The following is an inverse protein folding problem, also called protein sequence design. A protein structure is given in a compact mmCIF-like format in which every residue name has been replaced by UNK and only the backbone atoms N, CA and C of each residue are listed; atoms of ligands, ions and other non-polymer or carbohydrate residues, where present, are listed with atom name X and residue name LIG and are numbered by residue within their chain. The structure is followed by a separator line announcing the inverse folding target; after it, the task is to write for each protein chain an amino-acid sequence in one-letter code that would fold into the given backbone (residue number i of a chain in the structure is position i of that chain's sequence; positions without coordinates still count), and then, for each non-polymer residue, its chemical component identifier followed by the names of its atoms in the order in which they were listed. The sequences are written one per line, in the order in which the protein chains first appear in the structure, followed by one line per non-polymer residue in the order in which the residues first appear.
data_IF_972221807669
#
_entry.id   IF_972221807669
#
_cell.length_a   1.000
_cell.length_b   1.000
_cell.length_c   1.000
_cell.angle_alpha   90.00
_cell.angle_beta   90.00
_cell.angle_gamma   90.00
#
_symmetry.space_group_name_H-M   'P 1'
#
loop_
_entity.id
_entity.type
_entity.pdbx_description
1 polymer ?
#
# COMPACT_ATOMS: atom_id res chain seq x y z
N UNK A 1 -23.59 -6.55 28.62
CA UNK A 1 -22.85 -7.76 28.93
C UNK A 1 -24.06 -8.93 28.91
N UNK A 2 -23.42 -9.38 27.71
CA UNK A 2 -23.87 -11.09 26.94
C UNK A 2 -25.50 -11.04 26.40
N UNK A 3 -25.82 -10.92 25.09
CA UNK A 3 -25.26 -12.18 24.26
C UNK A 3 -24.62 -11.87 23.32
N UNK A 4 -23.53 -12.33 22.87
CA UNK A 4 -22.63 -12.49 21.54
C UNK A 4 -22.31 -13.96 21.84
N UNK A 5 -23.17 -15.16 21.06
CA UNK A 5 -22.88 -16.38 20.71
C UNK A 5 -24.57 -16.92 19.79
N UNK A 6 -24.41 -16.32 18.73
CA UNK A 6 -25.82 -16.63 17.61
C UNK A 6 -25.50 -16.04 16.43
N UNK A 7 -24.31 -15.72 15.80
CA UNK A 7 -23.35 -16.63 15.68
C UNK A 7 -23.69 -17.42 14.60
N UNK A 8 -23.22 -17.23 13.35
CA UNK A 8 -22.89 -18.08 12.35
C UNK A 8 -23.92 -19.54 11.92
N UNK A 9 -24.83 -19.53 12.39
CA UNK A 9 -25.58 -21.11 11.87
C UNK A 9 -26.26 -20.55 10.98
N UNK A 10 -26.51 -19.30 10.64
CA UNK A 10 -27.55 -19.07 9.46
C UNK A 10 -26.92 -18.24 7.85
N UNK A 11 -25.72 -18.47 7.46
CA UNK A 11 -25.02 -18.00 6.56
C UNK A 11 -24.58 -19.42 6.41
N UNK A 12 -24.05 -20.57 7.05
CA UNK A 12 -23.36 -21.59 6.32
C UNK A 12 -24.46 -22.86 5.69
N UNK A 13 -25.55 -22.47 5.88
CA UNK A 13 -26.17 -23.20 5.35
C UNK A 13 -27.19 -23.03 3.87
N UNK A 14 -26.70 -21.79 3.27
CA UNK A 14 -27.53 -21.54 2.08
C UNK A 14 -26.40 -21.47 0.77
N UNK A 15 -24.88 -22.47 0.63
CA UNK A 15 -24.12 -22.45 -0.11
C UNK A 15 -23.84 -24.21 -0.82
N UNK A 16 -24.84 -24.73 -0.32
CA UNK A 16 -24.92 -26.03 -0.94
C UNK A 16 -26.03 -26.10 -1.40
N UNK A 17 -27.05 -26.00 -2.35
CA UNK A 17 -27.27 -26.52 -3.38
C UNK A 17 -28.03 -25.69 -4.66
N UNK A 18 -27.97 -26.70 -5.74
CA UNK A 18 -28.32 -26.21 -7.12
C UNK A 18 -27.31 -25.52 -7.66
N UNK A 19 -26.41 -26.03 -8.90
CA UNK A 19 -25.98 -26.63 -9.73
C UNK A 19 -25.16 -27.08 -9.88
N UNK A 20 -25.31 -28.73 -10.98
CA UNK A 20 -24.57 -30.00 -11.10
C UNK A 20 -24.27 -30.85 -10.03
N UNK A 21 -25.02 -31.76 -10.34
CA UNK A 21 -25.27 -33.15 -11.69
C UNK A 21 -24.68 -34.16 -11.38
N UNK A 22 -25.70 -34.79 -11.40
CA UNK A 22 -25.66 -36.53 -11.28
C UNK A 22 -24.36 -37.38 -11.80
N UNK A 23 -23.70 -37.78 -11.60
CA UNK A 23 -22.77 -39.12 -12.02
C UNK A 23 -21.54 -39.55 -11.60
N UNK A 24 -21.13 -39.88 -10.60
CA UNK A 24 -20.21 -40.79 -9.97
C UNK A 24 -20.33 -41.47 -8.94
N UNK A 25 -20.63 -43.19 -9.06
CA UNK A 25 -21.25 -44.03 -7.93
C UNK A 25 -19.65 -44.69 -7.77
N UNK A 26 -19.51 -44.97 -6.29
CA UNK A 26 -18.69 -46.25 -5.68
C UNK A 26 -17.24 -45.77 -5.79
N UNK A 27 -16.93 -45.08 -5.07
CA UNK A 27 -15.36 -45.86 -5.31
C UNK A 27 -14.74 -45.40 -3.86
N UNK A 28 -14.77 -46.34 -2.99
CA UNK A 28 -13.96 -46.06 -1.36
C UNK A 28 -12.77 -46.11 -1.83
N UNK A 29 -12.02 -45.77 -1.53
CA UNK A 29 -10.64 -45.73 -1.39
C UNK A 29 -10.40 -46.31 0.23
N UNK A 30 -9.75 -47.27 0.34
CA UNK A 30 -9.51 -47.53 1.97
C UNK A 30 -8.06 -45.89 2.04
N UNK A 31 -8.76 -45.12 3.28
CA UNK A 31 -7.71 -44.30 4.03
C UNK A 31 -6.55 -45.69 4.48
N UNK A 32 -5.92 -45.90 3.96
CA UNK A 32 -4.55 -46.53 4.22
C UNK A 32 -3.79 -45.19 5.07
N UNK A 33 -3.18 -45.39 6.51
CA UNK A 33 -3.10 -44.29 7.31
C UNK A 33 -1.75 -44.07 7.06
N UNK A 34 -1.74 -42.70 5.92
CA UNK A 34 -0.92 -41.78 6.05
C UNK A 34 -0.14 -41.86 6.76
N UNK A 35 1.55 -42.23 6.70
CA UNK A 35 2.60 -42.48 6.99
C UNK A 35 2.42 -40.65 7.54
N UNK A 36 1.85 -40.82 8.72
CA UNK A 36 1.97 -39.45 9.32
C UNK A 36 4.13 -39.19 9.75
N UNK A 37 4.59 -38.48 9.00
CA UNK A 37 6.07 -38.25 9.72
C UNK A 37 5.71 -37.48 10.86
N UNK A 38 6.48 -38.49 11.46
CA UNK A 38 6.56 -38.72 13.11
C UNK A 38 7.89 -37.61 13.38
N UNK A 39 7.77 -36.25 13.21
CA UNK A 39 8.85 -35.43 13.68
C UNK A 39 9.18 -35.90 15.13
N UNK A 40 10.85 -35.98 15.32
CA UNK A 40 11.04 -36.25 16.94
C UNK A 40 11.15 -37.34 16.57
N UNK A 41 11.55 -38.64 15.63
CA UNK A 41 11.76 -39.82 15.89
C UNK A 41 13.14 -40.27 15.81
N UNK A 42 14.25 -39.29 15.76
CA UNK A 42 15.51 -39.32 15.52
C UNK A 42 16.28 -39.15 14.43
N UNK A 43 15.14 -39.60 13.39
CA UNK A 43 15.60 -39.99 12.25
C UNK A 43 15.28 -39.18 10.94
N UNK A 44 15.77 -37.96 10.25
CA UNK A 44 15.45 -37.08 9.61
C UNK A 44 14.82 -38.21 8.14
N UNK A 45 13.64 -37.84 7.87
CA UNK A 45 13.02 -38.54 6.64
C UNK A 45 13.62 -37.67 5.90
N UNK A 46 13.22 -37.41 4.24
CA UNK A 46 13.32 -37.32 2.92
C UNK A 46 12.72 -35.54 2.83
N UNK A 47 11.11 -35.61 3.74
CA UNK A 47 10.55 -34.62 3.78
C UNK A 47 10.84 -34.08 4.53
N UNK A 48 11.85 -34.36 5.75
CA UNK A 48 12.53 -33.24 6.58
C UNK A 48 13.29 -32.00 6.56
N UNK A 49 13.18 -31.06 7.12
CA UNK A 49 14.72 -30.09 6.84
C UNK A 49 15.28 -30.73 8.23
N UNK A 50 15.17 -30.98 9.23
CA UNK A 50 15.53 -31.06 10.47
C UNK A 50 14.74 -32.20 11.44
N UNK A 51 15.54 -32.98 12.77
CA UNK A 51 14.94 -33.37 12.75
C UNK A 51 15.45 -33.63 14.73
N UNK A 52 14.53 -32.77 15.84
CA UNK A 52 14.74 -32.84 17.27
C UNK A 52 15.08 -34.09 17.76
N UNK A 53 14.11 -35.23 17.29
CA UNK A 53 14.56 -36.59 18.28
C UNK A 53 15.59 -36.68 19.26
N UNK A 54 16.33 -36.48 18.50
CA UNK A 54 18.06 -36.68 19.16
C UNK A 54 18.39 -35.81 20.36
N UNK A 55 17.95 -34.86 20.63
CA UNK A 55 17.23 -33.99 21.77
C UNK A 55 17.13 -34.60 22.81
N UNK A 56 16.36 -35.73 22.55
CA UNK A 56 15.23 -35.81 23.55
C UNK A 56 16.02 -37.32 24.19
N UNK A 57 16.25 -38.24 22.83
CA UNK A 57 17.10 -39.68 23.40
C UNK A 57 18.47 -40.06 23.52
N UNK A 58 19.01 -39.22 23.56
CA UNK A 58 20.93 -39.21 23.12
C UNK A 58 21.32 -39.56 22.47
N UNK A 59 20.17 -40.52 21.22
CA UNK A 59 20.76 -40.70 20.10
C UNK A 59 21.43 -39.55 19.53
N UNK A 60 22.50 -40.05 18.60
CA UNK A 60 23.51 -39.27 17.83
C UNK A 60 22.27 -38.36 16.33
N UNK A 61 22.97 -37.12 16.89
CA UNK A 61 22.65 -35.92 15.79
C UNK A 61 22.21 -36.74 14.29
N UNK A 62 20.82 -36.82 13.83
CA UNK A 62 20.53 -36.86 12.64
C UNK A 62 20.61 -35.49 12.15
N UNK A 63 21.63 -35.13 10.78
CA UNK A 63 21.91 -33.96 10.54
C UNK A 63 21.14 -32.76 10.71
N UNK A 64 20.63 -32.18 11.25
CA UNK A 64 20.11 -30.84 11.27
C UNK A 64 20.41 -29.66 10.19
N UNK A 65 19.79 -29.85 9.11
CA UNK A 65 20.29 -28.96 8.07
C UNK A 65 20.35 -27.42 8.38
N UNK A 66 19.07 -26.96 9.07
CA UNK A 66 18.92 -25.68 9.38
C UNK A 66 19.59 -24.76 9.35
N UNK A 67 21.13 -25.14 10.64
CA UNK A 67 22.16 -24.39 10.31
C UNK A 67 22.86 -24.17 9.06
N UNK A 68 23.21 -25.13 8.38
CA UNK A 68 23.86 -25.08 6.96
C UNK A 68 22.96 -24.43 5.79
N UNK A 69 21.19 -24.64 5.61
CA UNK A 69 20.59 -23.88 5.38
C UNK A 69 20.76 -22.06 5.77
N UNK A 70 21.17 -21.97 6.66
CA UNK A 70 20.58 -20.71 7.64
C UNK A 70 22.56 -20.13 6.88
N UNK A 71 23.51 -20.74 7.31
CA UNK A 71 24.94 -20.06 6.80
C UNK A 71 24.62 -19.85 4.80
N UNK A 72 24.46 -20.79 4.34
CA UNK A 72 23.93 -20.41 2.84
C UNK A 72 22.75 -19.38 2.82
N UNK A 73 21.72 -18.95 3.31
CA UNK A 73 20.88 -17.69 3.02
C UNK A 73 21.33 -16.56 4.00
N UNK A 74 22.35 -16.27 4.57
CA UNK A 74 22.90 -15.27 5.51
C UNK A 74 22.17 -15.04 6.95
N UNK A 75 21.07 -16.04 7.25
CA UNK A 75 20.23 -15.97 8.05
C UNK A 75 20.43 -17.16 9.09
N UNK A 76 19.45 -16.72 10.60
CA UNK A 76 19.73 -17.96 11.55
C UNK A 76 18.39 -18.45 11.05
N UNK A 77 18.36 -20.10 10.96
CA UNK A 77 16.97 -20.34 11.08
C UNK A 77 17.17 -22.17 12.21
N UNK A 78 16.08 -22.39 12.81
CA UNK A 78 15.84 -23.22 13.84
C UNK A 78 15.06 -24.33 13.60
N UNK A 79 15.43 -25.62 13.74
CA UNK A 79 14.15 -26.50 13.39
C UNK A 79 13.27 -26.53 14.04
N UNK A 80 11.60 -26.15 13.85
CA UNK A 80 10.36 -25.90 13.98
C UNK A 80 10.23 -27.41 14.70
N UNK A 81 9.89 -27.92 15.96
CA UNK A 81 9.99 -29.83 16.54
C UNK A 81 8.42 -29.68 16.00
N UNK A 82 7.53 -29.09 16.00
CA UNK A 82 5.93 -29.16 14.98
C UNK A 82 6.24 -29.98 13.64
N UNK A 83 6.79 -29.17 13.38
CA UNK A 83 6.53 -29.27 11.52
C UNK A 83 8.13 -30.20 10.85
N UNK A 84 9.25 -30.28 11.62
CA UNK A 84 10.31 -30.70 11.10
C UNK A 84 10.76 -30.05 10.02
N UNK A 85 10.34 -28.82 9.80
CA UNK A 85 10.85 -27.67 9.10
C UNK A 85 11.74 -26.55 9.47
N UNK A 86 13.04 -26.29 8.51
CA UNK A 86 13.90 -25.09 9.45
C UNK A 86 12.87 -23.71 9.39
N UNK A 87 12.69 -22.79 10.13
CA UNK A 87 12.10 -21.76 10.34
C UNK A 87 13.22 -20.89 10.64
N UNK A 88 12.73 -19.16 10.41
CA UNK A 88 13.08 -17.97 10.73
C UNK A 88 13.11 -18.13 12.38
N UNK A 89 14.20 -17.98 13.04
CA UNK A 89 13.36 -18.47 14.57
C UNK A 89 13.61 -16.41 15.24
N UNK A 90 12.31 -16.44 16.05
CA UNK A 90 12.21 -15.05 16.30
C UNK A 90 14.07 -14.22 16.43
N UNK A 91 13.58 -13.10 15.74
CA UNK A 91 14.61 -11.83 15.78
C UNK A 91 15.16 -11.50 17.08
N UNK A 92 16.08 -12.14 17.90
CA UNK A 92 16.29 -11.32 18.73
C UNK A 92 17.11 -10.04 18.91
N UNK A 93 16.59 -8.74 18.36
CA UNK A 93 17.25 -7.82 18.05
C UNK A 93 18.19 -7.28 19.61
N UNK A 94 19.50 -6.79 19.00
CA UNK A 94 20.17 -6.33 20.10
C UNK A 94 21.19 -7.65 20.89
N UNK A 95 21.35 -8.52 20.33
CA UNK A 95 22.25 -9.46 20.79
C UNK A 95 23.62 -9.21 20.16
N UNK A 96 23.93 -8.62 18.78
CA UNK A 96 24.99 -8.49 18.40
C UNK A 96 25.24 -9.16 17.45
N UNK A 97 24.12 -10.04 16.62
CA UNK A 97 24.52 -11.18 15.73
C UNK A 97 23.03 -10.92 15.08
N UNK A 98 23.58 -10.28 13.34
CA UNK A 98 22.31 -9.82 12.49
C UNK A 98 21.19 -11.41 12.28
N UNK A 99 20.44 -11.52 12.72
CA UNK A 99 19.24 -12.96 12.35
C UNK A 99 18.20 -12.81 11.79
N UNK A 100 17.56 -13.47 10.91
CA UNK A 100 16.39 -13.56 10.17
C UNK A 100 16.62 -12.63 9.02
N UNK A 101 15.31 -11.42 9.49
CA UNK A 101 14.82 -10.30 8.48
C UNK A 101 15.42 -9.29 8.91
N UNK A 102 16.39 -9.26 10.20
CA UNK A 102 16.95 -7.83 10.48
C UNK A 102 18.31 -7.37 9.34
N UNK A 103 18.32 -6.09 9.48
CA UNK A 103 19.26 -5.75 8.27
C UNK A 103 20.22 -5.12 8.87
N UNK A 104 19.97 -5.11 10.47
CA UNK A 104 21.06 -4.25 11.20
C UNK A 104 20.80 -5.04 12.78
N UNK A 105 22.23 -5.18 13.61
CA UNK A 105 21.91 -5.55 14.92
C UNK A 105 23.08 -4.47 15.79
N UNK A 106 22.43 -3.53 16.59
CA UNK A 106 22.82 -3.07 17.47
C UNK A 106 23.62 -3.58 19.03
N UNK A 107 23.74 -4.94 18.85
CA UNK A 107 24.09 -4.85 20.27
C UNK A 107 25.88 -5.22 20.95
N UNK A 108 26.09 -5.18 22.09
CA UNK A 108 27.12 -4.96 22.34
C UNK A 108 28.30 -5.65 22.33
N UNK A 109 27.86 -6.76 21.52
CA UNK A 109 28.71 -7.89 21.49
C UNK A 109 29.78 -7.74 20.36
N UNK A 110 29.59 -7.66 19.47
CA UNK A 110 30.60 -7.65 17.93
C UNK A 110 31.78 -6.40 18.30
N UNK A 111 32.73 -6.32 18.88
CA UNK A 111 33.75 -5.53 19.18
C UNK A 111 35.08 -5.60 17.58
N UNK A 112 34.71 -6.88 17.17
CA UNK A 112 35.49 -7.24 15.78
C UNK A 112 35.57 -6.51 14.64
N UNK A 113 33.80 -6.37 14.08
CA UNK A 113 32.88 -5.95 13.14
C UNK A 113 32.19 -5.60 12.86
N UNK A 114 31.70 -3.76 13.30
CA UNK A 114 30.41 -3.57 13.09
C UNK A 114 29.95 -3.06 11.94
N UNK A 115 30.71 -3.03 10.75
CA UNK A 115 30.14 -3.21 9.29
C UNK A 115 29.24 -4.29 8.96
N UNK A 116 30.14 -5.31 9.70
CA UNK A 116 29.33 -6.46 9.35
C UNK A 116 27.90 -6.99 9.70
N UNK A 117 27.35 -6.10 10.69
CA UNK A 117 26.20 -6.25 11.42
C UNK A 117 25.11 -5.39 11.08
N UNK A 118 25.19 -4.09 10.50
CA UNK A 118 24.79 -3.20 10.17
C UNK A 118 24.74 -2.99 8.61
N UNK A 119 23.73 -3.26 8.01
CA UNK A 119 23.40 -2.95 6.48
C UNK A 119 22.96 -2.11 6.28
N UNK A 120 22.59 -0.93 7.43
CA UNK A 120 21.89 0.35 7.05
C UNK A 120 22.28 1.22 5.76
N UNK A 121 24.29 1.37 6.29
CA UNK A 121 24.89 2.52 5.69
C UNK A 121 24.78 2.07 3.71
N UNK A 122 24.83 0.66 3.71
CA UNK A 122 24.84 0.36 2.59
C UNK A 122 23.34 0.62 1.47
N UNK A 123 22.36 0.36 2.53
CA UNK A 123 21.07 0.54 2.24
C UNK A 123 21.15 2.48 2.09
N UNK A 124 21.70 2.98 2.81
CA UNK A 124 21.60 4.20 2.44
C UNK A 124 22.43 4.75 1.38
N UNK A 125 23.10 4.23 0.75
CA UNK A 125 23.70 5.14 -0.43
C UNK A 125 23.10 4.12 -1.87
N UNK A 126 22.39 3.01 -1.20
CA UNK A 126 21.34 2.77 -2.81
C UNK A 126 19.94 3.71 -2.80
N UNK A 127 19.76 4.23 -1.17
CA UNK A 127 18.40 4.64 -1.68
C UNK A 127 18.79 6.42 -1.71
N UNK A 128 19.66 6.67 -1.54
CA UNK A 128 19.69 8.18 -1.49
C UNK A 128 19.75 8.31 -0.20
N UNK A 129 19.03 8.05 1.06
CA UNK A 129 18.28 8.59 2.09
C UNK A 129 19.58 7.68 3.06
N UNK A 130 19.71 9.11 3.68
CA UNK A 130 20.73 8.00 5.31
C UNK A 130 19.62 7.52 6.40
N UNK A 131 20.25 6.19 6.58
CA UNK A 131 19.25 4.66 7.27
C UNK A 131 20.08 4.78 8.30
N UNK A 132 19.50 4.84 9.62
CA UNK A 132 19.96 4.53 10.89
C UNK A 132 19.73 3.02 11.26
N UNK A 133 20.40 2.08 11.96
CA UNK A 133 19.62 1.10 12.60
C UNK A 133 18.48 1.18 13.56
N UNK A 134 17.53 0.66 14.14
CA UNK A 134 16.36 0.43 14.54
C UNK A 134 16.66 -0.22 15.76
N UNK A 135 16.97 0.21 17.40
CA UNK A 135 17.63 -0.45 18.15
C UNK A 135 16.29 -1.61 18.49
N UNK A 136 15.08 -1.07 18.24
CA UNK A 136 14.14 -2.22 18.51
C UNK A 136 13.71 -2.98 17.88
N UNK A 137 13.54 -3.18 16.53
CA UNK A 137 13.18 -3.68 15.54
C UNK A 137 14.38 -4.10 14.71
N UNK A 138 15.84 -3.58 14.48
CA UNK A 138 16.90 -4.32 14.30
C UNK A 138 16.34 -4.21 12.65
N UNK A 139 15.85 -3.13 12.02
CA UNK A 139 15.44 -2.64 10.61
C UNK A 139 16.05 -1.52 10.36
N UNK A 140 16.17 -1.47 9.04
CA UNK A 140 17.07 0.05 9.03
C UNK A 140 15.71 1.09 8.77
N UNK A 141 15.80 2.43 9.66
CA UNK A 141 14.75 3.37 9.93
C UNK A 141 15.62 4.79 9.01
N UNK A 142 14.93 5.68 8.24
CA UNK A 142 15.47 6.90 8.12
C UNK A 142 15.73 7.25 9.17
N UNK A 143 17.34 7.90 9.03
CA UNK A 143 17.67 8.79 10.07
C UNK A 143 16.23 9.99 10.14
N UNK A 144 15.82 10.06 11.15
CA UNK A 144 14.84 11.22 11.51
C UNK A 144 16.12 12.30 11.97
N UNK A 145 16.88 12.85 11.63
CA UNK A 145 17.64 13.85 10.99
C UNK A 145 16.25 14.75 10.26
N UNK A 146 15.78 16.01 11.28
CA UNK A 146 15.10 16.89 10.94
C UNK A 146 14.71 17.10 9.65
N UNK A 147 13.74 17.44 9.32
CA UNK A 147 13.23 17.55 8.01
C UNK A 147 13.88 19.11 8.13
N UNK A 148 15.15 19.36 7.90
CA UNK A 148 15.93 20.83 7.26
C UNK A 148 14.88 21.50 6.80
N UNK A 149 14.01 22.69 6.88
CA UNK A 149 13.09 22.98 6.18
C UNK A 149 14.20 23.11 5.08
N UNK A 150 13.16 22.38 3.93
CA UNK A 150 13.75 22.77 2.50
C UNK A 150 13.90 24.15 2.00
N UNK A 151 14.69 24.88 2.28
CA UNK A 151 14.28 26.23 1.86
C UNK A 151 14.80 26.79 0.67
N UNK A 152 13.83 26.71 -0.11
CA UNK A 152 14.39 27.20 -1.26
C UNK A 152 14.94 28.36 -1.81
N UNK A 153 16.01 28.36 -2.27
CA UNK A 153 16.74 29.75 -3.01
C UNK A 153 17.78 30.48 -2.32
N UNK A 154 18.61 29.08 -1.94
CA UNK A 154 19.98 28.80 -1.21
C UNK A 154 20.69 29.19 -2.25
N UNK A 155 20.68 28.83 -3.19
CA UNK A 155 21.58 28.63 -4.79
C UNK A 155 22.03 27.09 -4.79
N UNK A 156 21.61 26.27 -4.05
CA UNK A 156 21.63 24.82 -4.81
C UNK A 156 20.59 23.99 -4.21
N UNK A 157 20.10 23.04 -5.62
CA UNK A 157 19.00 22.01 -5.50
C UNK A 157 19.65 20.82 -4.66
N UNK A 158 18.76 20.98 -3.50
CA UNK A 158 18.81 19.70 -2.91
C UNK A 158 18.42 18.75 -3.11
N UNK A 159 18.37 17.41 -2.29
CA UNK A 159 17.85 15.90 -3.09
C UNK A 159 16.28 15.88 -2.55
N UNK A 160 15.44 16.85 -2.11
CA UNK A 160 13.87 17.22 -2.34
C UNK A 160 13.36 17.99 -3.23
N UNK A 161 14.65 18.85 -3.85
CA UNK A 161 13.85 20.04 -4.61
C UNK A 161 14.16 20.10 -5.82
N UNK A 162 12.58 19.98 -6.53
CA UNK A 162 13.44 19.85 -8.21
C UNK A 162 13.69 21.63 -8.69
N UNK A 163 14.04 21.90 -8.28
CA UNK A 163 14.67 23.82 -8.95
C UNK A 163 14.54 24.72 -7.42
N UNK A 164 15.82 25.75 -7.87
CA UNK A 164 16.12 26.89 -7.06
C UNK A 164 15.64 28.09 -7.53
N UNK A 165 15.51 27.92 -8.59
CA UNK A 165 14.88 28.96 -9.71
C UNK A 165 13.99 28.58 -11.05
N UNK A 166 13.41 29.70 -11.33
CA UNK A 166 12.49 29.25 -12.61
C UNK A 166 13.79 28.76 -14.34
N UNK A 167 14.68 28.79 -14.36
CA UNK A 167 15.71 28.61 -15.14
C UNK A 167 16.50 26.97 -14.85
N UNK A 168 15.74 26.36 -13.57
CA UNK A 168 15.90 24.91 -13.13
C UNK A 168 14.74 24.02 -13.85
N UNK A 169 13.73 24.78 -14.33
CA UNK A 169 12.55 24.25 -14.63
C UNK A 169 12.50 23.63 -16.43
N UNK A 170 11.74 23.07 -16.87
CA UNK A 170 11.20 23.18 -18.18
C UNK A 170 10.63 24.40 -18.58
N UNK A 171 10.85 24.49 -19.66
CA UNK A 171 9.96 25.69 -20.52
C UNK A 171 8.73 25.86 -20.34
N UNK A 172 7.88 26.80 -19.62
CA UNK A 172 6.76 26.66 -19.61
C UNK A 172 6.36 26.63 -17.77
N UNK A 173 7.26 26.34 -17.23
CA UNK A 173 7.30 25.72 -15.93
C UNK A 173 7.90 27.19 -14.66
N UNK A 174 7.73 27.49 -13.55
CA UNK A 174 8.11 28.23 -12.84
C UNK A 174 8.49 27.41 -11.76
N UNK A 175 9.10 28.03 -10.25
CA UNK A 175 9.99 27.10 -9.33
C UNK A 175 9.18 27.86 -8.24
N UNK A 176 8.32 27.39 -7.80
CA UNK A 176 7.38 27.25 -6.42
C UNK A 176 7.69 26.13 -5.03
N UNK A 177 7.84 26.76 -4.19
CA UNK A 177 8.31 26.11 -3.25
C UNK A 177 8.83 24.74 -3.63
N UNK A 178 10.15 24.67 -4.03
CA UNK A 178 11.12 23.75 -4.65
C UNK A 178 10.53 23.23 -5.44
N UNK A 179 9.34 23.35 -6.38
CA UNK A 179 8.55 22.39 -7.40
C UNK A 179 8.61 23.34 -8.26
N UNK A 180 8.98 22.70 -9.48
CA UNK A 180 9.13 23.06 -11.01
C UNK A 180 7.18 23.05 -11.31
N UNK A 181 5.94 23.81 -10.91
CA UNK A 181 5.44 24.01 -11.14
C UNK A 181 4.81 24.61 -12.64
N UNK A 182 3.80 24.49 -13.18
CA UNK A 182 3.18 24.76 -14.68
C UNK A 182 3.54 26.34 -14.59
N UNK A 183 3.78 27.04 -15.22
CA UNK A 183 3.11 28.58 -14.92
C UNK A 183 2.50 28.91 -15.22
N UNK A 184 0.84 29.12 -14.60
CA UNK A 184 -0.35 30.01 -14.98
C UNK A 184 -0.28 31.08 -15.29
N UNK A 185 -0.65 31.33 -16.62
CA UNK A 185 -0.16 32.78 -17.09
C UNK A 185 -1.06 33.81 -15.84
N UNK A 186 -0.35 34.62 -15.56
CA UNK A 186 -0.92 36.15 -15.26
C UNK A 186 -1.91 36.45 -15.74
N UNK A 187 -3.52 36.34 -15.58
CA UNK A 187 -4.67 36.58 -16.10
C UNK A 187 -4.45 37.97 -16.04
N UNK A 188 -4.49 38.69 -16.65
CA UNK A 188 -4.80 40.62 -16.23
C UNK A 188 -5.93 40.86 -15.44
N UNK A 189 -5.36 41.54 -14.45
CA UNK A 189 -6.89 42.42 -13.56
C UNK A 189 -7.99 42.55 -14.79
N UNK A 190 -7.37 43.46 -15.80
CA UNK A 190 -8.95 43.91 -16.88
C UNK A 190 -9.47 42.53 -17.45
N UNK A 191 -9.05 41.58 -17.40
CA UNK A 191 -9.64 40.77 -18.04
C UNK A 191 -10.36 39.67 -17.02
N UNK A 192 -10.13 39.72 -15.83
CA UNK A 192 -10.31 39.29 -14.43
C UNK A 192 -11.83 39.91 -14.47
N UNK A 193 -11.75 41.67 -14.39
CA UNK A 193 -12.51 42.20 -14.31
C UNK A 193 -13.48 42.72 -14.99
N UNK A 194 -13.51 42.24 -16.24
CA UNK A 194 -13.94 42.04 -17.35
C UNK A 194 -15.13 40.47 -17.46
N UNK A 195 -14.19 39.43 -16.58
CA UNK A 195 -15.40 38.33 -15.83
C UNK A 195 -16.19 38.67 -14.79
N UNK A 196 -15.53 39.53 -13.87
CA UNK A 196 -16.10 39.89 -12.97
C UNK A 196 -17.34 40.88 -13.41
N UNK A 197 -17.42 41.81 -14.00
CA UNK A 197 -18.30 42.69 -14.84
C UNK A 197 -19.35 42.13 -15.40
N UNK A 198 -18.96 41.14 -16.06
CA UNK A 198 -20.00 40.55 -16.58
C UNK A 198 -21.10 39.65 -16.01
N UNK A 199 -20.91 39.31 -14.46
CA UNK A 199 -21.52 39.00 -13.70
C UNK A 199 -22.49 39.73 -13.58
N UNK A 200 -24.14 39.64 -13.15
CA UNK A 200 -25.29 40.24 -13.06
C UNK A 200 -24.60 39.89 -11.64
N UNK A 201 -24.31 41.41 -10.36
CA UNK A 201 -24.40 41.03 -9.09
C UNK A 201 -25.40 41.21 -8.20
N UNK A 202 -26.03 40.28 -8.06
CA UNK A 202 -27.55 39.55 -7.48
C UNK A 202 -27.86 40.78 -6.39
N UNK A 203 -29.01 41.45 -6.52
CA UNK A 203 -29.26 42.51 -5.38
C UNK A 203 -29.12 41.62 -3.70
N UNK A 204 -29.26 42.19 -2.73
CA UNK A 204 -29.35 41.44 -1.54
C UNK A 204 -30.35 40.30 -1.74
N UNK A 205 -31.44 40.51 -1.67
CA UNK A 205 -32.34 39.87 -1.60
C UNK A 205 -32.42 38.61 -2.89
N UNK A 206 -31.81 38.47 -3.79
CA UNK A 206 -31.82 37.61 -4.82
C UNK A 206 -30.38 37.02 -4.45
N UNK A 207 -29.35 37.57 -3.64
CA UNK A 207 -27.96 37.02 -2.98
C UNK A 207 -28.50 36.14 -1.90
N UNK A 208 -29.99 36.65 -1.08
CA UNK A 208 -30.01 35.62 -0.25
C UNK A 208 -30.91 34.48 -0.71
N UNK A 209 -31.45 34.35 -1.79
CA UNK A 209 -31.83 33.44 -2.54
C UNK A 209 -31.15 32.38 -3.25
N UNK A 210 -29.76 32.98 -3.65
CA UNK A 210 -28.76 31.89 -4.52
C UNK A 210 -28.19 31.78 -3.36
N UNK A 211 -27.94 32.00 -1.87
CA UNK A 211 -26.95 31.31 -1.13
C UNK A 211 -28.27 30.48 -0.40
N UNK A 212 -29.44 30.44 -0.50
CA UNK A 212 -30.09 29.30 -0.38
C UNK A 212 -30.77 28.32 -1.39
N UNK A 213 -30.05 28.55 -2.16
CA UNK A 213 -30.23 27.77 -3.98
C UNK A 213 -28.72 27.01 -3.80
N UNK A 214 -27.77 28.12 -3.43
CA UNK A 214 -26.47 27.11 -3.38
C UNK A 214 -25.77 26.74 -1.92
N UNK A 215 -26.36 26.36 -1.21
CA UNK A 215 -26.60 25.89 0.22
C UNK A 215 -27.66 24.07 -0.19
N UNK A 216 -28.11 24.36 -0.98
CA UNK A 216 -28.86 23.35 -1.41
C UNK A 216 -28.14 22.51 -3.32
N UNK A 217 -26.88 23.18 -3.56
CA UNK A 217 -26.23 22.41 -4.35
C UNK A 217 -25.01 23.01 -4.56
N UNK A 218 -24.32 22.73 -3.30
CA UNK A 218 -23.00 22.55 -2.81
C UNK A 218 -22.50 21.55 -3.66
N UNK A 219 -22.04 21.78 -4.73
CA UNK A 219 -21.27 20.90 -5.85
C UNK A 219 -19.99 20.42 -5.18
N UNK A 220 -19.99 19.19 -4.62
CA UNK A 220 -19.12 18.48 -4.50
C UNK A 220 -17.53 18.88 -5.07
N UNK A 221 -16.84 19.38 -4.30
CA UNK A 221 -15.22 19.84 -4.60
C UNK A 221 -14.05 19.05 -4.38
N UNK A 222 -13.80 18.29 -5.56
CA UNK A 222 -12.79 17.11 -5.03
C UNK A 222 -11.04 17.59 -5.71
N UNK A 223 -11.29 18.64 -5.98
CA UNK A 223 -10.06 19.45 -6.15
C UNK A 223 -8.93 19.74 -4.89
N UNK A 224 -10.05 19.46 -3.63
CA UNK A 224 -8.56 19.67 -2.47
C UNK A 224 -7.61 18.46 -2.41
N UNK A 225 -8.40 17.08 -3.19
CA UNK A 225 -7.44 16.38 -2.92
C UNK A 225 -6.03 16.08 -3.53
N UNK A 226 -5.71 17.10 -4.86
CA UNK A 226 -4.71 17.08 -5.12
C UNK A 226 -3.38 17.49 -4.30
N UNK A 227 -2.19 16.74 -4.30
CA UNK A 227 -1.24 16.41 -3.47
C UNK A 227 -1.77 15.64 -2.17
N UNK A 228 -2.31 14.56 -2.14
CA UNK A 228 -2.75 13.38 -1.29
C UNK A 228 -2.18 12.25 -1.79
N UNK A 229 -1.64 11.07 -0.69
CA UNK A 229 -1.38 10.23 -0.47
C UNK A 229 -2.43 9.09 -1.43
N UNK A 230 -1.89 8.47 -2.32
CA UNK A 230 -2.53 7.31 -2.55
C UNK A 230 -2.07 6.02 -1.18
N UNK A 231 -3.37 5.13 -0.83
CA UNK A 231 -3.03 4.09 0.08
C UNK A 231 -1.76 3.38 -0.31
N UNK A 232 -1.06 2.73 0.84
CA UNK A 232 -0.05 1.86 0.67
C UNK A 232 -0.36 0.58 -0.18
N UNK A 233 -1.75 0.43 0.45
CA UNK A 233 -1.64 -1.09 0.02
C UNK A 233 -1.99 -1.23 -1.94
N UNK A 234 -2.53 -0.09 -2.70
CA UNK A 234 -2.55 0.84 -4.08
C UNK A 234 -1.51 1.14 -4.17
N UNK A 235 -0.44 1.42 -3.76
CA UNK A 235 1.38 2.10 -4.74
C UNK A 235 1.74 1.50 -5.61
N UNK A 236 1.96 0.62 -5.64
CA UNK A 236 1.52 -0.47 -6.84
C UNK A 236 1.33 -0.32 -7.92
N UNK A 237 -0.23 -0.08 -8.19
CA UNK A 237 -1.64 0.10 -9.03
C UNK A 237 -1.45 1.40 -9.45
N UNK A 238 -0.88 2.71 -8.58
CA UNK A 238 -1.30 3.78 -8.45
C UNK A 238 0.01 4.97 -8.74
N UNK A 239 1.31 4.47 -9.11
CA UNK A 239 3.03 4.79 -9.33
C UNK A 239 2.52 6.20 -10.20
N UNK A 240 2.02 5.72 -11.15
CA UNK A 240 1.91 6.27 -12.85
C UNK A 240 0.92 6.02 -13.58
N UNK A 241 -0.69 6.56 -12.82
CA UNK A 241 -1.81 6.34 -13.96
C UNK A 241 -2.75 7.72 -13.82
N UNK A 242 -3.85 7.13 -14.66
CA UNK A 242 -4.93 8.07 -15.60
C UNK A 242 -6.10 7.28 -15.44
N UNK A 243 -6.87 7.73 -13.83
CA UNK A 243 -7.73 6.93 -13.74
C UNK A 243 -9.23 7.75 -13.91
N UNK A 244 -10.10 7.27 -14.38
CA UNK A 244 -11.53 7.81 -14.34
C UNK A 244 -12.32 7.57 -13.40
N UNK A 245 -12.89 8.20 -12.29
CA UNK A 245 -13.74 7.94 -11.00
C UNK A 245 -14.83 8.15 -11.74
N UNK A 246 -15.84 7.23 -11.78
CA UNK A 246 -16.91 7.17 -12.50
C UNK A 246 -18.27 7.42 -11.54
N UNK A 247 -18.62 8.20 -11.17
CA UNK A 247 -19.65 8.46 -9.67
C UNK A 247 -21.02 8.54 -10.15
N UNK A 248 -21.78 7.43 -9.72
CA UNK A 248 -23.13 7.33 -10.07
C UNK A 248 -24.26 8.25 -9.26
N UNK A 249 -24.60 8.89 -9.53
CA UNK A 249 -26.12 10.09 -8.76
C UNK A 249 -27.23 9.75 -9.31
N UNK A 250 -27.24 8.48 -9.51
CA UNK A 250 -28.67 8.06 -9.94
C UNK A 250 -29.26 8.66 -11.12
N UNK A 251 -29.92 9.29 -11.48
CA UNK A 251 -29.79 9.95 -12.63
C UNK A 251 -29.14 10.62 -14.07
N UNK A 252 -28.09 10.86 -13.49
CA UNK A 252 -26.45 10.91 -14.38
C UNK A 252 -25.39 11.23 -13.68
N UNK A 253 -24.58 9.93 -14.27
CA UNK A 253 -23.14 9.65 -13.88
C UNK A 253 -21.99 10.97 -14.29
N UNK A 254 -21.33 11.71 -13.55
CA UNK A 254 -20.21 12.31 -13.67
C UNK A 254 -19.14 11.76 -13.31
N UNK A 255 -18.26 11.83 -14.70
CA UNK A 255 -16.40 11.33 -14.67
C UNK A 255 -15.76 12.82 -14.41
N UNK A 256 -14.68 11.72 -13.01
CA UNK A 256 -13.57 12.94 -12.99
C UNK A 256 -12.46 12.26 -13.08
N UNK A 257 -11.73 12.90 -13.79
CA UNK A 257 -9.89 12.13 -14.51
C UNK A 257 -9.29 12.47 -12.83
N UNK A 258 -8.63 11.55 -12.60
CA UNK A 258 -7.23 11.46 -11.56
C UNK A 258 -6.05 10.92 -11.81
N UNK A 259 -5.19 12.13 -11.70
CA UNK A 259 -3.59 11.33 -12.33
C UNK A 259 -3.22 11.65 -11.01
N UNK A 260 -2.08 10.26 -11.00
CA UNK A 260 -1.07 10.25 -10.19
C UNK A 260 -0.08 9.74 -10.40
N UNK A 261 1.23 9.99 -9.69
CA UNK A 261 2.41 10.70 -10.05
C UNK A 261 3.27 10.08 -8.73
N UNK A 262 4.35 9.01 -8.37
CA UNK A 262 5.00 8.42 -7.15
C UNK A 262 3.68 8.62 -5.95
N UNK A 263 2.68 7.87 -6.39
CA UNK A 263 1.26 7.47 -5.28
C UNK A 263 0.59 8.85 -4.78
N UNK A 264 1.07 9.99 -5.60
CA UNK A 264 0.33 11.43 -4.99
C UNK A 264 -0.55 11.60 -6.44
N UNK A 265 -1.35 12.11 -5.52
CA UNK A 265 -2.72 12.89 -6.47
C UNK A 265 -1.97 14.07 -7.31
N UNK A 266 -1.74 14.13 -8.42
CA UNK A 266 -0.80 15.54 -9.56
C UNK A 266 -2.05 16.26 -9.80
N UNK A 267 -3.58 15.70 -10.36
CA UNK A 267 -4.47 16.10 -11.36
C UNK A 267 -5.09 16.09 -11.18
N UNK A 268 -6.47 16.66 -11.22
CA UNK A 268 -7.58 16.06 -11.16
C UNK A 268 -8.67 17.06 -12.35
N UNK A 269 -9.23 16.40 -13.08
CA UNK A 269 -9.91 17.30 -14.15
C UNK A 269 -11.42 16.51 -14.71
N UNK A 270 -12.56 17.49 -14.74
CA UNK A 270 -13.56 17.01 -14.85
C UNK A 270 -14.01 16.71 -16.18
N UNK A 271 -15.15 15.92 -16.65
CA UNK A 271 -15.22 14.95 -17.67
C UNK A 271 -14.24 13.96 -17.62
N UNK A 272 -13.26 13.86 -17.05
CA UNK A 272 -11.96 12.27 -16.79
C UNK A 272 -11.20 12.85 -18.69
N UNK A 273 -10.50 11.51 -18.57
CA UNK A 273 -9.29 11.23 -19.27
C UNK A 273 -9.93 10.91 -20.94
N UNK A 274 -9.25 10.99 -21.65
CA UNK A 274 -9.83 10.43 -23.42
C UNK A 274 -9.64 8.85 -23.07
N UNK A 275 -8.33 8.33 -22.48
CA UNK A 275 -8.25 7.13 -22.48
C UNK A 275 -7.29 6.76 -21.57
N UNK A 276 -8.00 6.59 -20.06
CA UNK A 276 -8.13 6.50 -18.99
C UNK A 276 -7.13 4.81 -18.89
N UNK A 277 -5.81 4.67 -17.94
CA UNK A 277 -5.49 3.13 -17.95
C UNK A 277 -6.55 2.51 -16.67
N UNK A 278 -7.72 2.79 -16.11
CA UNK A 278 -8.84 2.22 -15.42
C UNK A 278 -10.10 3.06 -15.31
N UNK A 279 -10.98 2.63 -15.03
CA UNK A 279 -12.18 3.38 -14.33
C UNK A 279 -13.01 2.37 -12.93
N UNK A 280 -12.83 3.37 -12.28
CA UNK A 280 -13.69 3.70 -10.91
C UNK A 280 -14.70 3.89 -10.94
N UNK A 281 -15.86 3.02 -10.61
CA UNK A 281 -17.14 2.74 -10.21
C UNK A 281 -17.16 3.42 -8.97
N UNK A 282 -18.46 4.16 -8.40
CA UNK A 282 -18.77 4.52 -7.04
C UNK A 282 -19.77 5.20 -6.74
N UNK A 283 -20.75 5.25 -6.23
CA UNK A 283 -21.78 5.72 -5.86
C UNK A 283 -21.46 7.07 -5.42
N UNK A 284 -22.59 8.30 -5.53
CA UNK A 284 -22.30 9.66 -4.87
C UNK A 284 -22.53 9.40 -3.40
N UNK A 285 -23.16 8.92 -2.67
CA UNK A 285 -23.17 8.58 -1.56
C UNK A 285 -22.34 7.87 -0.26
N UNK A 286 -21.55 7.00 -1.41
CA UNK A 286 -19.94 6.49 -0.76
C UNK A 286 -19.24 7.45 -0.83
N UNK A 287 -19.03 8.11 -1.90
CA UNK A 287 -17.91 8.98 -2.43
C UNK A 287 -17.99 9.88 -1.32
N UNK A 288 -19.09 10.66 -0.86
CA UNK A 288 -19.33 11.70 -0.05
C UNK A 288 -19.20 10.82 1.33
N UNK A 289 -19.39 9.61 1.57
CA UNK A 289 -18.83 9.29 2.56
C UNK A 289 -17.52 9.65 3.47
N UNK A 290 -17.22 9.08 2.28
CA UNK A 290 -15.25 8.77 2.61
C UNK A 290 -14.77 10.64 2.14
N UNK A 291 -14.70 11.30 1.48
CA UNK A 291 -14.43 12.60 1.61
C UNK A 291 -14.58 13.31 2.58
N UNK A 292 -16.02 13.24 3.33
CA UNK A 292 -16.28 13.71 5.05
C UNK A 292 -15.98 13.32 5.96
N UNK A 293 -15.07 11.90 5.94
CA UNK A 293 -14.71 11.52 6.53
C UNK A 293 -13.29 11.85 7.46
N UNK A 294 -13.35 11.55 8.43
CA UNK A 294 -12.05 12.39 9.42
C UNK A 294 -10.98 11.99 9.03
N UNK A 295 -10.80 10.51 8.99
CA UNK A 295 -10.02 9.37 8.21
C UNK A 295 -10.58 9.02 6.85
N UNK A 296 -10.08 9.74 6.19
CA UNK A 296 -10.68 9.39 4.74
C UNK A 296 -9.76 8.04 3.98
N UNK A 297 -8.79 8.15 4.33
CA UNK A 297 -8.09 6.51 4.33
C UNK A 297 -8.83 5.02 4.71
N UNK A 298 -9.54 5.22 6.04
CA UNK A 298 -9.88 4.17 6.27
C UNK A 298 -11.31 4.17 5.58
N UNK A 299 -12.08 5.08 5.89
CA UNK A 299 -13.66 4.99 4.74
C UNK A 299 -12.66 4.25 3.97
N UNK A 300 -11.77 4.78 2.76
CA UNK A 300 -11.92 3.91 1.30
C UNK A 300 -11.14 2.80 1.30
N UNK A 301 -10.71 2.55 2.00
CA UNK A 301 -9.97 0.71 2.47
C UNK A 301 -11.53 0.56 2.79
N UNK A 302 -12.52 0.57 3.79
CA UNK A 302 -13.74 -0.05 3.82
C UNK A 302 -14.55 -0.20 2.91
N UNK A 303 -14.87 0.93 1.66
CA UNK A 303 -15.52 1.20 0.57
C UNK A 303 -15.32 0.36 -0.28
N UNK A 304 -13.67 -0.31 0.09
CA UNK A 304 -13.19 -1.38 -1.05
C UNK A 304 -13.77 -2.88 -0.71
N UNK A 305 -13.21 -2.93 0.75
CA UNK A 305 -13.77 -4.10 1.42
C UNK A 305 -15.10 -4.18 0.81
N UNK A 306 -15.41 -3.75 1.21
CA UNK A 306 -17.18 -3.71 1.34
C UNK A 306 -17.85 -3.58 -0.09
N UNK A 307 -16.87 -3.42 -1.20
CA UNK A 307 -17.26 -3.53 -2.89
C UNK A 307 -18.53 -2.63 -2.77
N UNK A 308 -18.33 -1.58 -2.53
CA UNK A 308 -18.83 -0.46 -2.97
C UNK A 308 -18.27 0.30 -3.66
N UNK A 309 -17.11 0.14 -4.27
CA UNK A 309 -15.90 0.65 -4.98
C UNK A 309 -15.79 -0.31 -5.83
N UNK A 310 -15.90 -0.35 -7.44
CA UNK A 310 -15.48 -1.30 -8.17
C UNK A 310 -14.64 -0.65 -9.08
N UNK A 311 -13.79 -1.38 -9.73
CA UNK A 311 -12.19 -1.02 -10.80
C UNK A 311 -12.59 -1.95 -11.89
N UNK A 312 -12.64 -0.93 -13.32
CA UNK A 312 -12.34 -1.89 -14.47
C UNK A 312 -11.23 -1.96 -15.43
N UNK A 313 -10.27 -2.08 -15.29
CA UNK A 313 -8.99 -1.80 -15.73
C UNK A 313 -9.02 -1.96 -17.70
N UNK A 314 -8.84 -1.01 -18.21
CA UNK A 314 -8.46 -0.59 -19.82
C UNK A 314 -6.88 -0.98 -20.24
N UNK A 315 -7.11 -1.82 -21.11
CA UNK A 315 -5.89 -2.55 -21.95
C UNK A 315 -5.77 -4.20 -21.24
N UNK A 316 -4.92 -4.41 -22.42
CA UNK A 316 -4.91 -6.24 -22.23
C UNK A 316 -3.96 -6.30 -20.82
N UNK A 317 -2.61 -6.13 -20.55
CA UNK A 317 -1.87 -6.11 -19.22
C UNK A 317 -2.30 -6.15 -18.42
N UNK A 318 -3.00 -4.58 -17.95
CA UNK A 318 -4.01 -4.19 -16.45
C UNK A 318 -4.69 -5.43 -16.33
N UNK A 319 -5.80 -5.98 -17.10
CA UNK A 319 -7.05 -6.68 -17.18
C UNK A 319 -5.94 -8.14 -16.21
N UNK A 320 -5.23 -8.46 -17.21
CA UNK A 320 -3.58 -9.92 -17.00
C UNK A 320 -3.80 -9.42 -15.20
N UNK A 321 -2.40 -8.60 -14.99
CA UNK A 321 -2.60 -7.94 -13.78
C UNK A 321 -3.61 -7.95 -12.50
N UNK A 322 -4.44 -7.50 -12.67
CA UNK A 322 -6.02 -7.84 -12.04
C UNK A 322 -6.38 -9.04 -11.70
N UNK A 323 -6.56 -9.96 -12.58
CA UNK A 323 -6.71 -11.43 -12.80
C UNK A 323 -6.18 -12.17 -11.46
N UNK A 324 -4.80 -12.04 -12.27
CA UNK A 324 -3.38 -12.23 -11.21
C UNK A 324 -3.74 -12.21 -9.75
N UNK A 325 -3.96 -10.62 -9.31
CA UNK A 325 -3.92 -10.15 -8.08
C UNK A 325 -5.23 -11.36 -7.14
N UNK A 326 -6.50 -11.19 -8.37
CA UNK A 326 -7.04 -12.23 -7.77
C UNK A 326 -7.51 -13.04 -7.28
N UNK A 327 -6.38 -14.12 -7.40
CA UNK A 327 -6.38 -15.59 -7.39
C UNK A 327 -5.68 -15.74 -6.29
N UNK A 328 -4.31 -14.35 -5.51
CA UNK A 328 -3.70 -14.47 -4.13
C UNK A 328 -4.06 -13.46 -3.46
N UNK A 329 -5.23 -12.86 -3.66
CA UNK A 329 -5.89 -12.25 -2.86
C UNK A 329 -7.30 -13.29 -1.88
#
# INVERSE_FOLDING_TARGET
MKIKLIVFAVMFLLSFSLVFGEGLKDFEVPLEESTFSRCQNGVRESSESCDLGHLKNGIAPGEDLCPDIGKILGIVQVCRSETCTCIIDRMDCGNGIREGAEWCDPGEKIKDDPEKNDLCPQLSELLGRNMTCNPDSCLCKAATSILESVTCGDGKIEYNEQCEEDSDCDAGKECKNCKCLIKVPEMNQSEIDELINQSDIPTPEEKEEIEKQEEANEEFDYHDLVGEDVPEFFYSDFKNTYTNVIVDAGESDYIVGVRTKYNVVQEIIDGGYEEPTREVFVSEADAQSIVDSSDRMDAFETAVLEGKITYNAKGIFSRMWMWFKGIFR
#
